data_IF_251752575336
#
_entry.id   IF_251752575336
#
_cell.length_a   1.000
_cell.length_b   1.000
_cell.length_c   1.000
_cell.angle_alpha   90.00
_cell.angle_beta   90.00
_cell.angle_gamma   90.00
#
_symmetry.space_group_name_H-M   'P 1'
#
loop_
_entity.id
_entity.type
_entity.pdbx_description
1 polymer ?
#
# COMPACT_ATOMS: atom_id res chain seq x y z
N UNK A 1 1.09 9.11 -3.69
CA UNK A 1 1.00 8.44 -2.53
C UNK A 1 -0.29 7.50 -2.11
N UNK A 2 -0.06 6.56 -2.41
CA UNK A 2 -1.06 5.39 -2.03
C UNK A 2 -1.10 5.43 -0.62
N UNK A 3 -2.16 5.08 -0.04
CA UNK A 3 -2.41 3.83 1.86
C UNK A 3 -2.55 2.96 1.64
N UNK A 4 -1.66 1.87 2.49
CA UNK A 4 -1.91 0.83 1.98
C UNK A 4 -1.75 0.07 3.54
N UNK A 5 -2.05 -1.48 3.30
CA UNK A 5 -2.20 -1.97 5.25
C UNK A 5 -0.51 -2.31 5.11
N UNK A 6 -0.51 -2.07 6.69
CA UNK A 6 1.18 -2.27 6.75
C UNK A 6 1.39 -3.95 6.60
N UNK A 7 1.53 -4.23 6.05
CA UNK A 7 1.55 -5.93 5.73
C UNK A 7 3.21 -6.12 6.13
N UNK A 8 3.79 -5.46 6.61
CA UNK A 8 5.47 -5.63 6.81
C UNK A 8 5.26 -5.25 8.58
N UNK A 9 4.31 -5.28 9.35
CA UNK A 9 4.23 -5.34 10.89
C UNK A 9 3.45 -5.92 10.99
N UNK A 10 3.44 -7.02 11.54
CA UNK A 10 2.38 -7.85 11.95
C UNK A 10 2.11 -7.56 13.66
N UNK A 11 0.36 -7.22 13.68
CA UNK A 11 -0.05 -6.87 15.09
C UNK A 11 -0.25 -5.34 14.61
N UNK A 12 -0.11 -5.08 13.89
CA UNK A 12 -0.59 -3.51 13.64
C UNK A 12 -1.62 -3.39 12.61
N UNK A 13 -2.51 -4.39 12.34
CA UNK A 13 -3.85 -4.72 11.45
C UNK A 13 -4.96 -3.89 12.07
N UNK A 14 -5.06 -4.54 13.40
CA UNK A 14 -6.24 -3.85 14.59
C UNK A 14 -5.88 -3.84 15.74
N UNK A 15 -5.68 -2.36 16.37
CA UNK A 15 -5.29 -2.66 17.86
C UNK A 15 -6.45 -2.14 18.77
N UNK A 16 -6.60 -2.88 19.83
CA UNK A 16 -8.19 -2.71 20.79
C UNK A 16 -7.34 -1.58 21.18
N UNK A 17 -8.29 -0.15 21.72
CA UNK A 17 -8.03 0.89 22.49
C UNK A 17 -9.24 0.99 23.64
N UNK A 18 -10.09 -0.23 24.07
CA UNK A 18 -10.95 0.09 24.80
C UNK A 18 -12.47 0.48 23.93
N UNK A 19 -13.33 0.15 24.96
CA UNK A 19 -14.71 0.69 24.52
C UNK A 19 -15.28 0.27 23.18
N UNK A 20 -14.97 -1.04 22.65
CA UNK A 20 -15.18 -1.75 21.29
C UNK A 20 -14.42 -0.79 20.09
N UNK A 21 -13.40 0.16 20.48
CA UNK A 21 -12.80 0.94 19.43
C UNK A 21 -11.53 -0.10 18.90
N UNK A 22 -11.36 -0.01 17.52
CA UNK A 22 -10.45 -0.38 17.44
C UNK A 22 -9.80 0.92 16.29
N UNK A 23 -8.41 1.22 16.38
CA UNK A 23 -7.23 1.19 15.95
C UNK A 23 -7.15 0.29 14.38
N UNK A 24 -6.68 1.38 12.95
CA UNK A 24 -5.49 0.00 12.03
C UNK A 24 -4.90 1.36 11.41
N UNK A 25 -3.35 0.86 11.28
CA UNK A 25 -2.43 1.91 11.32
C UNK A 25 -2.79 1.58 9.40
N UNK A 26 -2.28 2.68 8.70
CA UNK A 26 -2.11 2.70 7.38
C UNK A 26 -0.68 3.43 6.88
N UNK A 27 0.06 2.31 6.15
CA UNK A 27 1.36 3.11 5.69
C UNK A 27 1.14 3.65 4.57
N UNK A 28 2.13 5.06 4.11
CA UNK A 28 1.89 6.27 2.58
C UNK A 28 3.01 5.11 1.93
N UNK A 29 2.81 4.28 0.85
CA UNK A 29 3.49 3.92 -0.06
C UNK A 29 4.08 5.25 -1.26
N UNK A 30 4.95 5.71 -1.51
CA UNK A 30 5.25 6.13 -2.39
C UNK A 30 4.85 5.32 -3.84
N UNK A 31 3.99 6.27 -4.84
CA UNK A 31 3.86 5.79 -6.31
C UNK A 31 4.26 6.95 -7.12
N UNK A 32 4.71 6.61 -8.40
CA UNK A 32 4.70 7.60 -9.24
C UNK A 32 3.31 8.12 -10.00
N UNK A 33 3.37 8.94 -10.98
CA UNK A 33 2.28 9.58 -11.03
C UNK A 33 1.89 8.54 -12.17
N UNK A 34 2.57 8.03 -13.30
CA UNK A 34 2.04 7.06 -14.12
C UNK A 34 1.68 5.75 -13.16
N UNK A 35 1.75 5.56 -12.07
CA UNK A 35 1.45 4.53 -11.48
C UNK A 35 -0.03 5.10 -10.78
N UNK A 36 0.02 6.38 -10.42
CA UNK A 36 -1.41 6.87 -9.96
C UNK A 36 -2.40 6.94 -11.13
N UNK A 37 -2.45 7.08 -12.41
CA UNK A 37 -3.02 7.29 -13.29
C UNK A 37 -3.30 5.61 -13.37
N UNK A 38 -2.48 4.76 -13.53
CA UNK A 38 -2.87 3.17 -14.30
C UNK A 38 -3.63 2.57 -12.43
N UNK A 39 -3.30 3.10 -11.54
CA UNK A 39 -4.73 2.83 -10.61
C UNK A 39 -5.41 2.97 -10.62
N UNK A 40 -6.24 4.58 -11.18
CA UNK A 40 -7.39 4.75 -11.32
C UNK A 40 -8.18 4.48 -12.53
N UNK A 41 -7.15 3.84 -13.49
CA UNK A 41 -8.30 3.60 -14.61
C UNK A 41 -7.93 1.74 -14.19
N UNK A 42 -7.28 1.37 -13.49
CA UNK A 42 -7.41 -0.52 -13.35
C UNK A 42 -7.92 -0.75 -11.70
N UNK A 43 -7.84 0.04 -11.02
CA UNK A 43 -7.88 -0.41 -9.44
C UNK A 43 -7.72 -0.86 -8.76
N UNK A 44 -7.40 -0.81 -7.81
CA UNK A 44 -6.77 -1.07 -6.49
C UNK A 44 -6.08 -2.37 -6.45
N UNK A 45 -6.72 -3.79 -6.59
CA UNK A 45 -6.18 -4.71 -6.90
C UNK A 45 -5.54 -5.40 -7.46
N UNK A 46 -6.07 -5.06 -9.24
CA UNK A 46 -4.88 -5.22 -10.04
C UNK A 46 -3.14 -4.22 -10.14
N UNK A 47 -3.69 -3.18 -8.97
CA UNK A 47 -2.64 -2.36 -9.12
C UNK A 47 -1.84 -3.04 -7.79
N UNK A 48 -2.33 -3.36 -7.00
CA UNK A 48 -1.38 -4.67 -5.85
C UNK A 48 -0.99 -5.29 -6.54
N UNK A 49 -1.69 -6.71 -7.22
CA UNK A 49 -1.35 -7.83 -7.76
C UNK A 49 0.07 -7.27 -8.84
N UNK A 50 -0.04 -6.23 -9.34
CA UNK A 50 1.48 -6.17 -10.14
C UNK A 50 2.64 -5.54 -9.75
N UNK A 51 1.83 -4.62 -8.11
CA UNK A 51 3.20 -4.44 -7.25
C UNK A 51 3.86 -5.84 -6.75
N UNK A 52 3.13 -6.80 -5.99
CA UNK A 52 3.10 -8.09 -5.84
C UNK A 52 4.22 -9.09 -6.97
N UNK A 53 3.85 -8.97 -8.05
CA UNK A 53 4.51 -9.47 -9.20
C UNK A 53 5.51 -9.19 -9.51
N UNK A 54 5.70 -7.94 -9.13
CA UNK A 54 7.15 -7.05 -9.66
C UNK A 54 8.24 -7.29 -8.63
N UNK A 55 7.92 -7.99 -7.34
CA UNK A 55 8.85 -8.08 -6.30
C UNK A 55 9.78 -6.73 -5.62
N UNK A 56 8.12 -5.55 -5.82
CA UNK A 56 9.02 -3.89 -5.50
C UNK A 56 8.92 -3.77 -3.81
N UNK A 57 10.09 -3.27 -3.63
CA UNK A 57 10.35 -2.70 -2.08
C UNK A 57 9.49 -1.54 -1.90
N UNK A 58 8.33 -1.73 -0.94
CA UNK A 58 6.66 -0.68 -0.64
C UNK A 58 7.94 0.84 -0.09
N UNK A 59 9.25 0.41 -0.08
CA UNK A 59 9.85 1.47 1.09
C UNK A 59 11.13 1.58 -0.05
N UNK A 60 11.63 1.62 -0.99
CA UNK A 60 12.56 2.12 -1.97
C UNK A 60 12.08 3.25 -2.62
N UNK A 61 12.63 4.80 -2.34
CA UNK A 61 12.04 5.61 -3.08
C UNK A 61 12.86 6.17 -4.17
N UNK A 62 13.66 4.90 -4.61
CA UNK A 62 14.34 5.45 -5.87
C UNK A 62 13.96 4.16 -6.83
N UNK A 63 13.02 3.21 -6.89
CA UNK A 63 12.57 2.38 -7.57
C UNK A 63 12.11 2.91 -8.77
N UNK A 64 11.97 2.03 -9.79
CA UNK A 64 11.28 2.64 -11.47
C UNK A 64 9.46 2.47 -11.32
N UNK A 65 8.94 2.87 -12.23
CA UNK A 65 7.82 2.79 -12.27
C UNK A 65 8.20 0.97 -12.57
N UNK A 66 6.75 0.25 -12.22
CA UNK A 66 6.38 -0.85 -13.11
C UNK A 66 5.03 -0.73 -13.87
N UNK A 67 4.98 0.35 -14.00
CA UNK A 67 3.46 0.73 -15.45
C UNK A 67 4.67 1.87 -16.16
#
# INVERSE_FOLDING_TARGET
LMWVHPFTAGGLDRVDVGDGLFVHWLMGMPITEAERIWLETNGYDAFIAKLENGGVNYTDLRRDSLV
#
